data_IF_208881329018
#
_entry.id   IF_208881329018
#
_cell.length_a   1.000
_cell.length_b   1.000
_cell.length_c   1.000
_cell.angle_alpha   90.00
_cell.angle_beta   90.00
_cell.angle_gamma   90.00
#
_symmetry.space_group_name_H-M   'P 1'
#
loop_
_entity.id
_entity.type
_entity.pdbx_description
1 polymer ?
#
# COMPACT_ATOMS: atom_id res chain seq x y z
N UNK A 1 -14.06 -13.84 36.85
CA UNK A 1 -13.82 -14.11 35.60
C UNK A 1 -14.01 -13.48 34.29
N UNK A 2 -12.82 -12.57 34.34
CA UNK A 2 -12.73 -11.85 32.75
C UNK A 2 -12.63 -12.62 31.80
N UNK A 3 -13.95 -12.37 31.41
CA UNK A 3 -14.06 -12.62 30.17
C UNK A 3 -13.53 -11.79 29.10
N UNK A 4 -12.51 -12.70 28.14
CA UNK A 4 -11.72 -11.70 27.08
C UNK A 4 -12.50 -12.16 26.37
N UNK A 5 -13.76 -11.13 26.36
CA UNK A 5 -13.71 -10.70 25.16
C UNK A 5 -12.85 -10.32 24.07
N UNK A 6 -12.22 -10.88 23.23
CA UNK A 6 -10.95 -10.10 22.08
C UNK A 6 -12.58 -9.46 21.83
N UNK A 7 -12.56 -8.19 21.47
CA UNK A 7 -13.15 -7.36 20.71
C UNK A 7 -12.98 -7.93 19.43
N UNK A 8 -13.30 -8.43 18.59
CA UNK A 8 -12.78 -8.67 17.14
C UNK A 8 -13.18 -7.34 16.82
N UNK A 9 -11.94 -6.93 16.62
CA UNK A 9 -12.03 -5.47 15.61
C UNK A 9 -12.34 -5.46 14.59
N UNK A 10 -13.01 -5.30 14.01
CA UNK A 10 -13.47 -4.85 12.14
C UNK A 10 -12.45 -4.93 11.43
N UNK A 11 -11.61 -5.71 11.04
CA UNK A 11 -10.30 -5.21 10.52
C UNK A 11 -10.89 -4.88 9.39
N UNK A 12 -12.09 -4.39 8.29
CA UNK A 12 -12.57 -3.82 7.26
C UNK A 12 -12.57 -2.47 8.30
N UNK A 13 -12.80 -1.82 8.96
CA UNK A 13 -13.31 -0.42 9.78
C UNK A 13 -12.31 -0.26 9.98
N UNK A 14 -11.17 -0.76 10.72
CA UNK A 14 -10.27 0.05 12.19
C UNK A 14 -8.69 0.03 11.27
N UNK A 15 -8.85 -0.56 9.76
CA UNK A 15 -7.03 -0.20 9.59
C UNK A 15 -6.57 0.85 9.20
N UNK A 16 -5.36 1.27 9.52
CA UNK A 16 -5.05 2.50 9.20
C UNK A 16 -4.23 2.50 7.88
N UNK A 17 -4.58 2.74 6.08
CA UNK A 17 -4.44 2.52 5.19
C UNK A 17 -2.48 3.10 4.97
N UNK A 18 -2.14 4.03 5.69
CA UNK A 18 -0.85 4.56 5.70
C UNK A 18 0.24 4.22 6.52
N UNK A 19 -0.55 3.46 7.51
CA UNK A 19 0.34 2.29 8.30
C UNK A 19 0.59 1.17 8.06
N UNK A 20 -0.34 0.22 8.41
CA UNK A 20 -1.15 -1.17 7.61
C UNK A 20 -0.53 -1.70 6.35
N UNK A 21 -0.65 -0.69 5.46
CA UNK A 21 -0.79 -1.45 3.72
C UNK A 21 0.60 -1.03 3.25
N UNK A 22 1.02 -1.82 1.95
CA UNK A 22 2.23 -1.66 1.46
C UNK A 22 2.11 -1.25 0.21
N UNK A 23 0.55 -2.11 -0.41
CA UNK A 23 0.03 -1.33 -1.61
C UNK A 23 -1.41 -1.60 -1.96
N UNK A 24 -2.03 -0.87 -2.62
CA UNK A 24 -2.88 -1.17 -2.81
C UNK A 24 -3.33 -1.25 -4.52
N UNK A 25 -4.35 -1.80 -4.75
CA UNK A 25 -4.82 -2.59 -6.24
C UNK A 25 -6.47 -1.69 -6.23
N UNK A 26 -6.89 -0.73 -7.37
CA UNK A 26 -7.73 -0.10 -7.84
C UNK A 26 -8.62 -1.36 -8.85
N UNK A 27 -9.44 -1.68 -9.00
CA UNK A 27 -9.73 -2.73 -10.13
C UNK A 27 -11.27 -2.02 -10.03
N UNK A 28 -12.33 -3.21 -11.03
CA UNK A 28 -13.36 -2.79 -11.53
C UNK A 28 -14.30 -2.15 -10.44
N UNK A 29 -15.71 -1.16 -10.71
CA UNK A 29 -16.71 -1.16 -9.66
C UNK A 29 -16.09 -0.65 -8.15
N UNK A 30 -14.94 0.68 -8.42
CA UNK A 30 -14.61 1.24 -7.08
C UNK A 30 -14.20 -0.16 -5.99
N UNK A 31 -14.21 -0.77 -6.62
CA UNK A 31 -13.12 -2.58 -5.80
C UNK A 31 -12.09 -1.88 -5.23
N UNK A 32 -11.39 -1.35 -4.22
CA UNK A 32 -9.63 -1.30 -3.72
C UNK A 32 -9.64 -2.86 -2.98
N UNK A 33 -8.25 -3.32 -3.56
CA UNK A 33 -7.92 -4.38 -2.77
C UNK A 33 -6.52 -3.88 -2.26
N UNK A 34 -6.41 -3.75 -0.74
CA UNK A 34 -5.82 -3.41 0.13
C UNK A 34 -4.79 -4.50 0.31
N UNK A 35 -3.38 -4.63 -0.05
CA UNK A 35 -2.41 -5.70 0.37
C UNK A 35 -1.29 -4.69 1.50
N UNK A 36 -1.87 -5.80 3.02
CA UNK A 36 -0.79 -5.62 4.21
C UNK A 36 0.48 -6.61 3.86
N UNK A 37 1.34 -6.58 5.31
CA UNK A 37 2.30 -7.52 5.05
C UNK A 37 2.04 -8.86 4.98
N UNK A 38 0.98 -9.72 5.83
CA UNK A 38 0.40 -11.13 5.58
C UNK A 38 -1.24 -11.21 5.51
N UNK A 39 -1.48 -10.09 5.00
CA UNK A 39 -2.89 -10.29 4.51
C UNK A 39 -3.78 -9.48 3.39
N UNK A 40 -4.66 -9.79 3.24
CA UNK A 40 -5.35 -8.45 2.14
C UNK A 40 -6.88 -8.49 2.44
N UNK A 41 -6.98 -7.05 2.40
CA UNK A 41 -9.00 -6.75 2.28
C UNK A 41 -8.78 -5.95 1.19
N UNK A 42 -10.27 -6.51 0.84
CA UNK A 42 -11.24 -5.91 -0.48
C UNK A 42 -12.43 -5.14 0.54
N UNK A 43 -12.35 -3.59 -0.36
CA UNK A 43 -13.32 -2.99 0.26
C UNK A 43 -13.59 -2.54 -1.27
N UNK A 44 -15.23 -2.02 -1.07
CA UNK A 44 -15.98 -1.32 -1.64
C UNK A 44 -15.91 0.25 -1.63
N UNK A 45 -15.36 1.47 -2.42
CA UNK A 45 -15.14 2.13 -1.92
C UNK A 45 -16.61 3.62 -2.77
N UNK A 46 -16.82 4.41 -1.82
CA UNK A 46 -17.52 5.36 -2.79
C UNK A 46 -16.25 6.14 -3.44
N UNK A 47 -16.71 7.01 -4.56
CA UNK A 47 -16.11 7.82 -5.31
C UNK A 47 -15.25 8.69 -4.42
N UNK A 48 -16.13 9.43 -3.55
CA UNK A 48 -15.03 10.88 -2.42
C UNK A 48 -14.18 9.62 -1.64
N UNK A 49 -14.61 9.06 -1.00
CA UNK A 49 -13.48 7.88 -0.47
C UNK A 49 -11.55 7.22 -1.33
N UNK A 50 -12.49 6.66 -2.74
CA UNK A 50 -11.53 6.49 -3.93
C UNK A 50 -10.60 7.62 -3.91
N UNK A 51 -10.90 8.70 -4.44
CA UNK A 51 -10.31 10.11 -4.71
C UNK A 51 -9.57 10.79 -3.29
N UNK A 52 -9.91 10.27 -2.28
CA UNK A 52 -9.31 10.87 -1.31
C UNK A 52 -7.92 9.94 -1.29
N UNK A 53 -8.44 8.63 -1.24
CA UNK A 53 -7.49 7.83 -1.10
C UNK A 53 -6.05 7.67 -2.35
N UNK A 54 -7.08 8.27 -3.42
CA UNK A 54 -5.87 8.34 -4.81
C UNK A 54 -5.38 9.45 -4.76
N UNK A 55 -5.74 10.98 -4.29
CA UNK A 55 -5.56 12.21 -4.15
C UNK A 55 -3.74 11.67 -2.98
N UNK A 56 -3.69 10.62 -1.85
CA UNK A 56 -2.93 10.72 -1.11
C UNK A 56 -1.12 10.75 -1.23
N UNK A 57 -0.39 11.86 -1.08
CA UNK A 57 0.85 11.61 -1.47
C UNK A 57 2.07 10.93 -0.60
N UNK A 58 1.52 10.08 0.23
CA UNK A 58 1.49 8.84 0.36
C UNK A 58 1.92 7.69 -0.86
N UNK A 59 1.43 7.27 -1.85
CA UNK A 59 0.78 6.43 -2.50
C UNK A 59 1.25 7.23 -3.81
N UNK A 60 2.13 6.19 -4.41
CA UNK A 60 2.76 6.38 -6.03
C UNK A 60 2.04 5.74 -6.72
N UNK A 61 1.49 6.22 -8.37
CA UNK A 61 1.17 5.67 -9.16
C UNK A 61 2.02 4.93 -10.24
N UNK A 62 1.51 3.11 -9.76
CA UNK A 62 3.17 2.72 -10.67
C UNK A 62 2.45 2.17 -12.13
N UNK A 63 0.98 1.64 -12.18
CA UNK A 63 0.71 0.98 -13.12
C UNK A 63 -0.52 0.78 -12.89
N UNK A 64 -1.78 0.42 -14.14
CA UNK A 64 -3.32 -0.01 -14.01
C UNK A 64 -3.51 0.60 -12.82
N UNK A 65 -4.26 -0.07 -12.33
CA UNK A 65 -5.40 0.28 -10.78
C UNK A 65 -3.94 0.22 -9.77
N UNK A 66 -2.85 0.06 -9.92
CA UNK A 66 -1.62 -0.29 -8.85
C UNK A 66 -0.78 1.19 -8.44
N UNK A 67 -0.94 1.28 -6.62
CA UNK A 67 -0.22 2.64 -6.16
C UNK A 67 0.52 1.88 -4.98
N UNK A 68 1.56 2.51 -4.49
CA UNK A 68 2.34 1.57 -3.81
C UNK A 68 2.83 2.98 -2.49
N UNK A 69 2.84 2.00 -1.32
CA UNK A 69 2.98 3.44 -0.01
C UNK A 69 4.49 3.80 0.07
N UNK A 70 4.87 4.88 -0.16
CA UNK A 70 6.28 5.43 -0.58
C UNK A 70 6.76 5.16 0.97
N UNK A 71 6.34 5.39 2.20
CA UNK A 71 6.64 5.17 3.31
C UNK A 71 6.97 3.61 3.83
N UNK A 72 6.74 2.74 2.51
CA UNK A 72 6.83 1.44 3.49
C UNK A 72 7.75 0.84 2.55
N UNK A 73 8.38 1.48 1.25
CA UNK A 73 9.58 0.90 0.44
C UNK A 73 10.79 1.13 1.55
N UNK A 74 10.98 -0.48 1.44
CA UNK A 74 12.70 -0.35 1.77
C UNK A 74 13.59 -0.92 0.67
N UNK A 75 13.31 -1.38 -0.60
CA UNK A 75 14.20 -1.17 -1.42
C UNK A 75 13.66 -1.23 -2.93
N UNK A 76 14.43 -0.70 -3.67
CA UNK A 76 13.92 -0.74 -5.20
C UNK A 76 15.17 -1.42 -6.07
N UNK A 77 14.92 -2.44 -6.39
CA UNK A 77 15.95 -3.54 -6.50
C UNK A 77 15.65 -4.70 -8.16
N UNK A 78 16.14 -4.91 -9.03
CA UNK A 78 15.45 -5.79 -10.22
C UNK A 78 13.87 -5.37 -10.84
N UNK A 79 13.63 -4.21 -11.19
CA UNK A 79 12.49 -4.04 -11.11
C UNK A 79 11.75 -4.01 -10.83
N UNK A 80 11.75 -4.26 -9.30
CA UNK A 80 10.78 -4.70 -8.59
C UNK A 80 10.77 -3.28 -7.14
N UNK A 81 9.86 -2.98 -6.20
CA UNK A 81 9.98 -2.55 -5.20
C UNK A 81 9.35 -3.56 -3.90
N UNK A 82 10.38 -3.68 -2.87
CA UNK A 82 10.19 -4.40 -1.69
C UNK A 82 9.95 -3.75 -0.75
N UNK A 83 9.24 -4.42 0.13
CA UNK A 83 8.18 -3.81 1.78
C UNK A 83 8.90 -4.66 3.15
N UNK A 84 9.83 -4.09 3.25
CA UNK A 84 10.70 -4.80 4.48
C UNK A 84 11.73 -6.05 4.21
N UNK A 85 11.73 -6.74 4.92
CA UNK A 85 12.48 -7.94 4.63
C UNK A 85 12.43 -8.86 3.25
N UNK A 86 13.53 -8.77 2.19
CA UNK A 86 13.46 -9.81 1.00
C UNK A 86 13.36 -10.93 1.62
N UNK A 87 12.29 -12.28 0.87
CA UNK A 87 11.81 -13.51 1.46
C UNK A 87 10.80 -13.99 0.25
N UNK A 88 10.92 -15.46 0.77
CA UNK A 88 10.23 -15.72 -0.38
C UNK A 88 8.90 -16.10 -0.64
N UNK A 89 8.10 -15.32 0.41
CA UNK A 89 6.48 -14.94 0.69
C UNK A 89 6.80 -13.62 0.65
N UNK A 90 7.68 -12.63 0.76
CA UNK A 90 7.68 -11.03 0.50
C UNK A 90 6.91 -10.97 -0.27
N UNK A 91 6.10 -9.66 -0.06
CA UNK A 91 5.25 -8.92 -1.04
C UNK A 91 6.17 -7.72 -1.92
N UNK A 92 5.64 -8.20 -3.19
CA UNK A 92 6.46 -7.30 -3.99
C UNK A 92 5.82 -6.53 -4.99
N UNK A 93 6.21 -5.64 -5.57
CA UNK A 93 5.49 -4.81 -6.66
C UNK A 93 6.62 -4.55 -8.02
N UNK A 94 6.05 -5.17 -9.26
CA UNK A 94 7.11 -4.75 -10.44
C UNK A 94 6.65 -3.55 -11.03
N UNK A 95 7.92 -2.58 -10.86
CA UNK A 95 7.83 -1.17 -11.39
C UNK A 95 8.42 -1.40 -12.73
N UNK A 96 8.24 0.06 -13.92
CA UNK A 96 8.95 -0.16 -14.79
C UNK A 96 10.09 0.90 -14.52
N UNK A 97 10.96 0.90 -15.13
CA UNK A 97 12.66 1.61 -14.97
C UNK A 97 12.26 2.90 -14.86
N UNK A 98 11.38 3.89 -15.81
CA UNK A 98 11.25 5.57 -15.45
C UNK A 98 10.54 5.87 -14.43
N UNK A 99 9.58 4.54 -13.96
CA UNK A 99 8.62 5.26 -12.88
C UNK A 99 9.61 4.58 -11.41
N UNK A 100 10.68 3.70 -11.38
CA UNK A 100 11.78 3.93 -10.18
C UNK A 100 12.48 5.07 -9.95
N UNK A 101 12.90 5.51 -11.31
CA UNK A 101 13.47 7.11 -11.02
C UNK A 101 12.81 8.13 -10.14
N UNK A 102 11.77 8.12 -10.71
CA UNK A 102 10.48 8.89 -10.11
C UNK A 102 10.56 8.81 -8.78
N UNK A 103 10.23 7.52 -8.07
CA UNK A 103 10.46 7.23 -7.23
C UNK A 103 11.35 7.83 -5.92
N UNK A 104 12.66 7.13 -6.85
CA UNK A 104 13.71 7.09 -6.13
C UNK A 104 14.35 9.13 -5.79
N UNK A 105 13.60 9.69 -6.59
CA UNK A 105 13.55 11.06 -6.55
C UNK A 105 12.74 11.83 -5.49
N UNK A 106 11.39 11.24 -5.20
CA UNK A 106 10.63 11.70 -4.31
C UNK A 106 10.84 11.18 -2.92
N UNK A 107 11.45 9.57 -3.11
CA UNK A 107 12.13 9.47 -1.44
C UNK A 107 13.45 10.18 -1.01
N UNK A 108 14.39 10.44 -1.84
CA UNK A 108 15.29 11.19 -1.31
C UNK A 108 15.00 12.87 -0.93
N UNK A 109 14.05 13.29 -1.53
CA UNK A 109 13.44 15.07 -1.00
C UNK A 109 12.52 14.46 0.32
N UNK A 110 11.82 13.53 0.58
CA UNK A 110 11.68 12.73 2.09
C UNK A 110 12.90 12.98 2.82
N UNK A 111 14.11 12.00 2.47
CA UNK A 111 14.73 11.57 3.96
C UNK A 111 15.95 13.43 4.31
N UNK A 112 15.45 14.18 3.37
CA UNK A 112 16.23 15.38 3.78
C UNK A 112 14.92 16.70 4.44
N UNK A 113 14.13 16.35 5.10
CA UNK A 113 12.89 16.71 5.83
C UNK A 113 12.85 16.36 7.11
#
# INVERSE_FOLDING_TARGET
MSSILLEAKNVYEDFEVETDILFFKVGDHDLVIFHGRNYNIKKRMSVEQLNRLLSHSSFYHVNGGCYVNLNKISSIEDDCIYFGEMGLYAKQVRVPRRKQESIRHLLRGRLSS
#
